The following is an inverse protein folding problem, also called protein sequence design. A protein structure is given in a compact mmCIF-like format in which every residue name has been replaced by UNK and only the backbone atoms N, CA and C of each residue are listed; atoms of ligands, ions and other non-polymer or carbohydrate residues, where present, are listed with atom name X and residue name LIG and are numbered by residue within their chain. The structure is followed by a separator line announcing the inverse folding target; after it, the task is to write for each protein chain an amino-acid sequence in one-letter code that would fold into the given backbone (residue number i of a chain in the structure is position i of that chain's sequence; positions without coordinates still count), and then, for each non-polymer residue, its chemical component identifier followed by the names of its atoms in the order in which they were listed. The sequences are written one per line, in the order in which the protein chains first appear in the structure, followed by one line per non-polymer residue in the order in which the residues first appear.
data_IF_206434163865
#
_entry.id   IF_206434163865
#
_cell.length_a   1.000
_cell.length_b   1.000
_cell.length_c   1.000
_cell.angle_alpha   90.00
_cell.angle_beta   90.00
_cell.angle_gamma   90.00
#
_symmetry.space_group_name_H-M   'P 1'
#
loop_
_entity.id
_entity.type
_entity.pdbx_description
1 polymer ?
#
# COMPACT_ATOMS: atom_id res chain seq x y z
N UNK A 1 0.87 17.71 11.15
CA UNK A 1 1.35 17.15 9.74
C UNK A 1 1.78 15.95 10.08
N UNK A 2 1.17 15.11 9.29
CA UNK A 2 1.88 13.90 9.35
C UNK A 2 2.70 13.40 8.14
N UNK A 3 4.00 12.92 8.60
CA UNK A 3 5.63 12.62 7.77
C UNK A 3 5.11 11.68 6.30
N UNK A 4 4.89 12.52 5.12
CA UNK A 4 4.99 11.90 3.78
C UNK A 4 5.51 10.48 4.14
N UNK A 5 6.72 10.98 3.67
CA UNK A 5 7.84 10.11 3.29
C UNK A 5 8.35 8.44 4.49
N UNK A 6 7.71 8.65 5.81
CA UNK A 6 7.66 7.84 6.88
C UNK A 6 6.23 7.27 6.16
N UNK A 7 5.52 7.73 5.99
CA UNK A 7 4.23 6.89 5.70
C UNK A 7 4.31 5.95 4.42
N UNK A 8 5.11 6.66 3.58
CA UNK A 8 5.32 5.81 1.90
C UNK A 8 6.57 4.22 2.33
N UNK A 9 7.73 5.17 3.34
CA UNK A 9 8.47 4.13 3.54
C UNK A 9 8.26 3.01 4.15
N UNK A 10 7.23 3.04 5.16
CA UNK A 10 6.35 2.37 6.22
C UNK A 10 6.00 1.07 5.02
N UNK A 11 4.97 1.24 4.12
CA UNK A 11 4.45 1.11 3.19
C UNK A 11 4.81 0.09 2.17
N UNK A 12 6.16 0.12 1.68
CA UNK A 12 7.40 0.08 1.12
C UNK A 12 7.92 -1.33 2.20
N UNK A 13 8.42 -1.43 2.98
CA UNK A 13 8.32 -2.68 3.51
C UNK A 13 7.43 -3.48 3.87
N UNK A 14 6.02 -2.72 4.45
CA UNK A 14 5.14 -3.55 4.71
C UNK A 14 3.88 -2.88 4.14
N UNK A 15 3.34 -3.38 2.85
CA UNK A 15 2.18 -3.08 2.21
C UNK A 15 1.02 -2.81 2.85
N UNK A 16 0.43 -1.25 3.11
CA UNK A 16 -0.82 -0.87 4.14
C UNK A 16 0.14 -0.41 5.52
N UNK A 17 1.41 -0.53 5.95
CA UNK A 17 1.81 0.29 7.23
C UNK A 17 1.60 1.03 7.27
N UNK A 18 1.98 1.88 5.85
CA UNK A 18 2.01 3.28 6.16
C UNK A 18 0.59 4.01 6.29
N UNK A 19 -0.25 3.62 5.75
CA UNK A 19 -1.61 3.70 5.73
C UNK A 19 -2.61 3.28 7.54
N UNK A 20 -2.31 2.24 8.16
CA UNK A 20 -2.21 2.09 9.23
C UNK A 20 -1.37 3.48 9.90
N UNK A 21 -0.36 4.19 10.13
CA UNK A 21 0.19 5.11 10.84
C UNK A 21 -0.23 6.61 10.86
N UNK A 22 -1.42 6.31 9.63
CA UNK A 22 -2.37 7.47 9.48
C UNK A 22 -3.73 7.33 10.14
N UNK A 23 -3.66 6.23 10.77
CA UNK A 23 -5.03 5.85 11.41
C UNK A 23 -6.12 5.07 10.28
N UNK A 24 -5.72 4.80 9.31
CA UNK A 24 -6.61 4.09 8.34
C UNK A 24 -6.54 2.41 8.28
N UNK A 25 -7.22 2.01 9.26
CA UNK A 25 -6.83 0.43 9.93
C UNK A 25 -7.56 -0.31 8.87
N UNK A 26 -8.59 0.15 8.49
CA UNK A 26 -9.68 -1.08 7.38
C UNK A 26 -8.84 -0.68 6.14
N UNK A 27 -7.88 0.10 5.99
CA UNK A 27 -7.50 0.11 4.61
C UNK A 27 -6.30 -0.53 4.50
N UNK A 28 -5.77 -0.15 5.77
CA UNK A 28 -4.49 -1.73 5.85
C UNK A 28 -4.57 -2.88 6.21
N UNK A 29 -5.68 -3.20 6.66
CA UNK A 29 -6.18 -4.51 6.45
C UNK A 29 -6.26 -5.09 4.78
N UNK A 30 -7.20 -4.42 4.53
CA UNK A 30 -7.49 -4.71 2.55
C UNK A 30 -6.60 -4.71 2.00
N UNK A 31 -5.27 -3.46 1.97
CA UNK A 31 -4.54 -3.43 1.64
C UNK A 31 -3.54 -5.00 1.99
N UNK A 32 -3.28 -4.98 3.21
CA UNK A 32 -2.28 -6.58 3.56
C UNK A 32 -3.00 -7.72 3.15
N UNK A 33 -4.17 -7.96 3.10
CA UNK A 33 -5.05 -9.07 2.56
C UNK A 33 -4.75 -9.10 0.74
N UNK A 34 -4.84 -8.13 0.35
CA UNK A 34 -4.35 -7.99 -1.07
C UNK A 34 -3.38 -8.73 -1.62
N UNK A 35 -2.15 -7.73 -1.21
CA UNK A 35 -0.81 -8.19 -1.20
C UNK A 35 -0.22 -9.62 -0.83
N UNK A 36 -0.89 -10.27 0.58
CA UNK A 36 -0.97 -11.60 0.67
C UNK A 36 -1.58 -12.15 -0.25
N UNK A 37 -2.75 -11.98 -1.59
CA UNK A 37 -3.28 -13.15 -2.08
C UNK A 37 -3.12 -12.75 -2.94
N UNK A 38 -1.73 -11.53 -4.05
CA UNK A 38 -1.01 -11.36 -4.82
C UNK A 38 0.35 -12.02 -4.89
N UNK A 39 0.88 -12.19 -3.70
CA UNK A 39 2.11 -12.31 -3.31
C UNK A 39 2.28 -13.96 -3.63
N UNK A 40 0.98 -14.35 -2.84
CA UNK A 40 0.69 -16.32 -3.20
C UNK A 40 0.71 -16.32 -4.63
N UNK A 41 -0.27 -15.79 -5.67
CA UNK A 41 -0.24 -15.83 -7.07
C UNK A 41 0.90 -15.67 -7.90
N UNK A 42 1.67 -14.94 -7.20
CA UNK A 42 2.94 -14.11 -8.09
C UNK A 42 3.91 -15.27 -7.45
N UNK A 43 4.04 -15.64 -6.77
CA UNK A 43 5.01 -16.77 -6.44
C UNK A 43 4.94 -17.99 -6.43
N UNK A 44 3.48 -18.50 -7.20
CA UNK A 44 3.19 -19.75 -7.60
C UNK A 44 2.85 -19.78 -9.30
N UNK A 45 2.99 -18.56 -9.78
CA UNK A 45 3.14 -18.51 -11.27
C UNK A 45 4.57 -18.43 -11.74
N UNK A 46 5.43 -17.42 -11.16
CA UNK A 46 7.02 -17.13 -11.68
C UNK A 46 7.93 -18.11 -10.43
N UNK A 47 7.35 -18.72 -9.84
CA UNK A 47 8.43 -19.21 -8.79
C UNK A 47 9.59 -18.23 -7.85
N UNK A 48 10.24 -18.69 -7.50
CA UNK A 48 11.42 -17.06 -6.59
C UNK A 48 12.16 -17.01 -7.50
N UNK A 49 12.28 -16.77 -8.63
CA UNK A 49 12.59 -16.10 -9.97
C UNK A 49 13.04 -14.93 -10.06
N UNK A 50 14.11 -14.17 -10.61
CA UNK A 50 13.97 -12.67 -10.49
C UNK A 50 12.93 -11.81 -10.92
N UNK A 51 12.09 -12.44 -11.66
CA UNK A 51 10.96 -11.52 -12.42
C UNK A 51 9.78 -11.78 -10.96
N UNK A 52 9.26 -12.63 -10.07
CA UNK A 52 9.11 -12.66 -8.85
C UNK A 52 9.26 -11.46 -8.01
N UNK A 53 10.73 -10.48 -8.04
CA UNK A 53 11.21 -9.77 -7.12
C UNK A 53 10.78 -8.66 -7.48
N UNK A 54 11.05 -8.28 -8.59
CA UNK A 54 10.77 -6.85 -9.99
C UNK A 54 9.09 -7.15 -9.52
N UNK A 55 7.99 -7.49 -9.90
CA UNK A 55 6.94 -7.59 -9.56
C UNK A 55 6.26 -7.55 -8.23
N UNK A 56 7.15 -8.21 -7.29
CA UNK A 56 7.06 -7.55 -5.04
C UNK A 56 7.11 -6.38 -5.43
N UNK A 57 8.22 -5.73 -6.02
CA UNK A 57 8.81 -4.08 -5.61
C UNK A 57 7.78 -3.38 -6.27
N UNK A 58 6.89 -3.76 -7.38
CA UNK A 58 6.17 -2.58 -8.26
C UNK A 58 5.22 -2.81 -7.02
N UNK A 59 4.63 -3.81 -6.57
CA UNK A 59 3.40 -3.93 -6.09
C UNK A 59 3.73 -2.79 -4.47
N UNK A 60 4.89 -2.98 -3.77
CA UNK A 60 5.28 -2.54 -2.84
C UNK A 60 5.24 -1.14 -3.32
N UNK A 61 5.99 -0.70 -4.44
CA UNK A 61 5.78 0.75 -4.59
C UNK A 61 4.66 1.38 -4.94
N UNK A 62 3.47 0.55 -5.20
CA UNK A 62 1.90 0.90 -5.36
C UNK A 62 1.08 1.67 -4.28
N UNK A 63 1.41 0.14 -3.03
CA UNK A 63 0.87 0.74 -1.74
C UNK A 63 1.93 2.08 -0.75
N UNK A 64 3.22 1.99 -1.18
CA UNK A 64 3.84 3.30 -0.91
C UNK A 64 3.01 4.61 -1.70
N UNK A 65 2.83 4.80 -2.84
CA UNK A 65 2.54 5.79 -3.38
C UNK A 65 0.63 5.79 -2.69
N UNK A 66 0.02 5.10 -2.40
CA UNK A 66 -1.07 5.23 -2.02
C UNK A 66 -0.79 5.45 -0.19
N UNK A 67 -0.32 5.33 0.58
CA UNK A 67 0.32 5.92 1.58
C UNK A 67 0.53 7.45 1.33
N UNK A 68 1.97 7.90 0.39
CA UNK A 68 1.41 9.07 0.02
C UNK A 68 0.67 9.66 0.19
N UNK A 69 -0.64 9.58 -1.12
CA UNK A 69 -1.38 9.98 -1.43
C UNK A 69 -2.49 10.16 0.01
N UNK A 70 -2.21 9.31 0.76
CA UNK A 70 -3.65 9.27 2.02
C UNK A 70 -2.72 10.46 2.58
N UNK A 71 -1.37 10.52 2.99
CA UNK A 71 -0.83 11.44 3.81
C UNK A 71 -1.15 13.00 3.49
N UNK A 72 -0.78 13.45 1.62
CA UNK A 72 -1.13 14.36 1.61
C UNK A 72 -2.82 14.93 1.50
N UNK A 73 -3.75 13.60 1.15
CA UNK A 73 -5.05 14.53 1.49
C UNK A 73 -5.17 14.66 3.27
N UNK A 74 -4.68 13.90 3.77
CA UNK A 74 -4.82 14.55 5.32
C UNK A 74 -4.36 15.65 6.18
N UNK A 75 -3.29 15.77 5.20
CA UNK A 75 -2.36 17.39 5.58
C UNK A 75 -3.02 18.10 4.71
N UNK A 76 -3.51 17.90 3.80
CA UNK A 76 -4.55 19.46 2.93
C UNK A 76 -5.53 19.21 3.43
N UNK A 77 -6.27 18.18 3.88
CA UNK A 77 -8.03 18.51 4.74
C UNK A 77 -8.10 18.49 3.14
N UNK A 78 -8.22 17.26 2.41
CA UNK A 78 -8.98 16.69 1.42
C UNK A 78 -9.73 15.56 1.23
N UNK A 79 -10.46 15.16 0.30
CA UNK A 79 -11.02 13.93 0.67
C UNK A 79 -9.62 12.89 0.21
N UNK A 80 -10.09 11.73 1.12
CA UNK A 80 -8.70 10.58 1.05
C UNK A 80 -9.20 9.93 -0.53
N UNK A 81 -8.58 9.66 -1.06
CA UNK A 81 -8.65 8.72 -2.54
C UNK A 81 -8.81 7.15 -1.98
N UNK A 82 -9.97 6.66 -3.20
CA UNK A 82 -10.66 5.16 -2.99
C UNK A 82 -9.20 4.64 -3.31
N UNK A 83 -9.26 3.36 -2.65
CA UNK A 83 -7.85 2.46 -2.84
C UNK A 83 -8.18 1.77 -4.40
N UNK A 84 -7.24 1.74 -4.72
CA UNK A 84 -7.60 1.21 -6.45
C UNK A 84 -8.41 2.22 -6.96
N UNK A 85 -8.60 3.40 -6.60
CA UNK A 85 -9.54 4.16 -7.49
C UNK A 85 -10.94 3.72 -7.26
N UNK A 86 -11.19 2.97 -6.56
CA UNK A 86 -12.62 2.05 -6.71
C UNK A 86 -13.02 1.66 -5.35
N UNK A 87 -12.45 1.41 -4.41
CA UNK A 87 -13.06 1.00 -3.32
C UNK A 87 -12.52 1.93 -2.04
N UNK A 88 -14.28 2.29 -1.73
CA UNK A 88 -14.17 3.06 -0.29
C UNK A 88 -14.04 2.68 0.70
N UNK A 89 -12.53 2.44 1.63
CA UNK A 89 -11.88 1.82 2.61
C UNK A 89 -11.00 2.48 3.13
N UNK A 90 -11.63 3.54 4.50
CA UNK A 90 -11.09 4.57 5.27
C UNK A 90 -11.04 3.67 6.45
#
# INVERSE_FOLDING_TARGET
MKNIYLAAILSLFIPGLGVAYLGLYKRFLVSFVIYCVLSIIVSTILGFSISYYIITIIIALFFAYDAYTCTEAINNNTQIPLLFTKLDIQ
#
